data_IF_063248012522
#
_entry.id   IF_063248012522
#
_cell.length_a   1.000
_cell.length_b   1.000
_cell.length_c   1.000
_cell.angle_alpha   90.00
_cell.angle_beta   90.00
_cell.angle_gamma   90.00
#
_symmetry.space_group_name_H-M   'P 1'
#
loop_
_entity.id
_entity.type
_entity.pdbx_description
1 polymer ?
#
# COMPACT_ATOMS: atom_id res chain seq x y z
N UNK A 1 2.78 10.03 -21.22
CA UNK A 1 1.73 9.68 -20.70
C UNK A 1 0.94 9.26 -21.50
N UNK A 2 0.08 7.72 -21.11
CA UNK A 2 -1.29 7.31 -21.65
C UNK A 2 -2.57 7.95 -21.31
N UNK A 3 -3.36 8.23 -22.45
CA UNK A 3 -4.38 8.73 -22.34
C UNK A 3 -5.60 8.40 -23.10
N UNK A 4 -6.58 8.44 -22.48
CA UNK A 4 -7.82 8.22 -24.05
C UNK A 4 -8.87 9.65 -24.07
N UNK A 5 -9.04 9.64 -25.31
CA UNK A 5 -9.98 10.74 -26.22
C UNK A 5 -11.60 10.26 -25.83
N UNK A 6 -12.57 11.01 -25.72
CA UNK A 6 -14.05 11.14 -25.65
C UNK A 6 -14.49 9.94 -26.83
N UNK A 7 -13.36 9.92 -28.05
CA UNK A 7 -14.14 8.84 -29.35
C UNK A 7 -13.84 7.39 -29.04
N UNK A 8 -12.91 7.43 -27.72
CA UNK A 8 -12.31 6.22 -27.26
C UNK A 8 -10.88 5.81 -27.71
N UNK A 9 -10.38 6.90 -28.80
CA UNK A 9 -8.85 6.24 -28.90
C UNK A 9 -7.99 6.82 -28.41
N UNK A 10 -6.86 6.02 -28.54
CA UNK A 10 -5.93 6.28 -26.95
C UNK A 10 -4.89 7.09 -27.89
N UNK A 11 -4.28 7.78 -26.82
CA UNK A 11 -3.36 8.58 -27.07
C UNK A 11 -1.80 8.68 -26.06
N UNK A 12 -0.90 9.57 -26.68
CA UNK A 12 0.13 9.62 -25.85
C UNK A 12 0.27 11.21 -25.57
N UNK A 13 0.60 11.81 -24.55
CA UNK A 13 0.50 13.34 -24.22
C UNK A 13 2.27 13.08 -23.50
N UNK A 14 2.56 14.44 -23.48
CA UNK A 14 3.60 15.12 -23.05
C UNK A 14 3.44 16.43 -22.14
N UNK A 15 4.59 17.36 -22.06
CA UNK A 15 4.38 18.51 -21.70
C UNK A 15 3.90 19.70 -23.08
N UNK A 16 4.24 18.95 -24.34
CA UNK A 16 4.62 19.42 -25.43
C UNK A 16 2.78 19.46 -26.61
N UNK A 17 2.76 18.36 -26.59
CA UNK A 17 1.78 17.52 -27.67
C UNK A 17 1.54 16.19 -27.02
N UNK A 18 0.66 16.21 -28.14
CA UNK A 18 -0.38 14.84 -28.32
C UNK A 18 -0.29 13.96 -29.47
N UNK A 19 0.12 12.62 -29.04
CA UNK A 19 -0.43 11.90 -30.90
C UNK A 19 -0.69 10.57 -30.33
N UNK A 20 -2.12 10.33 -31.65
CA UNK A 20 -2.66 9.28 -31.47
C UNK A 20 -1.84 8.08 -31.82
N UNK A 21 -2.16 6.76 -31.02
CA UNK A 21 -1.75 5.72 -30.82
C UNK A 21 -2.41 4.53 -31.14
N UNK A 22 -1.71 3.45 -32.28
CA UNK A 22 -2.57 2.30 -32.41
C UNK A 22 -1.75 1.05 -32.40
N UNK A 23 -2.80 0.68 -31.88
CA UNK A 23 -2.01 -0.75 -31.14
C UNK A 23 -2.12 -2.12 -31.57
N UNK A 24 -2.66 -2.46 -32.92
CA UNK A 24 -3.02 -3.16 -33.70
C UNK A 24 -1.79 -4.14 -33.33
N UNK A 25 -0.70 -3.96 -33.61
CA UNK A 25 0.77 -4.90 -33.71
C UNK A 25 2.04 -4.78 -32.41
N UNK A 26 1.05 -4.17 -31.51
CA UNK A 26 2.12 -4.07 -30.33
C UNK A 26 2.26 -4.97 -29.41
N UNK A 27 3.56 -5.54 -28.96
CA UNK A 27 3.82 -5.84 -28.13
C UNK A 27 4.11 -5.04 -26.51
N UNK A 28 3.78 -5.67 -25.51
CA UNK A 28 3.63 -5.43 -24.11
C UNK A 28 5.19 -5.94 -23.18
N UNK A 29 5.25 -5.36 -22.41
CA UNK A 29 6.27 -5.58 -21.50
C UNK A 29 5.37 -6.55 -20.17
N UNK A 30 5.96 -7.21 -19.84
CA UNK A 30 4.83 -7.77 -18.44
C UNK A 30 4.05 -6.39 -17.10
N UNK A 31 3.18 -6.34 -16.71
CA UNK A 31 2.55 -5.04 -16.48
C UNK A 31 0.94 -5.17 -16.49
N UNK A 32 0.74 -4.28 -15.73
CA UNK A 32 -0.58 -3.63 -15.97
C UNK A 32 -0.81 -1.88 -16.07
N UNK A 33 -1.02 -1.99 -17.82
CA UNK A 33 -1.42 -0.43 -18.07
C UNK A 33 -2.68 0.13 -18.01
N UNK A 34 -2.32 0.97 -17.50
CA UNK A 34 -3.80 1.73 -17.29
C UNK A 34 -3.49 3.60 -17.91
N UNK A 35 -4.55 4.23 -17.81
CA UNK A 35 -4.81 5.25 -18.35
C UNK A 35 -4.49 6.22 -17.53
N UNK A 36 -3.40 7.40 -17.95
CA UNK A 36 -2.64 7.82 -17.00
C UNK A 36 -1.39 7.40 -16.39
N UNK A 37 -0.83 6.21 -16.91
CA UNK A 37 0.61 5.35 -17.06
C UNK A 37 1.16 6.43 -17.24
N UNK A 38 2.88 6.62 -17.30
CA UNK A 38 3.69 6.68 -17.65
C UNK A 38 4.45 5.65 -18.70
N UNK A 39 4.57 5.27 -19.77
CA UNK A 39 4.81 4.47 -20.69
C UNK A 39 5.79 5.04 -21.31
N UNK A 40 6.69 3.95 -21.92
CA UNK A 40 7.75 4.01 -22.78
C UNK A 40 7.28 3.46 -24.17
N UNK A 41 6.99 3.65 -25.45
CA UNK A 41 6.36 3.12 -26.44
C UNK A 41 7.62 3.08 -27.52
N UNK A 42 8.30 2.38 -28.72
CA UNK A 42 8.76 2.10 -29.67
C UNK A 42 7.48 1.92 -30.79
N UNK A 43 8.25 2.77 -31.84
CA UNK A 43 7.00 2.49 -33.23
C UNK A 43 7.23 3.60 -34.31
N UNK A 44 6.53 2.98 -35.23
CA UNK A 44 6.43 4.24 -36.06
C UNK A 44 5.59 5.42 -36.41
N UNK A 45 5.82 6.10 -36.78
CA UNK A 45 4.83 7.15 -37.36
C UNK A 45 4.35 7.57 -38.64
N UNK A 46 2.81 6.77 -39.32
CA UNK A 46 2.51 7.15 -40.23
C UNK A 46 1.12 7.83 -40.09
N UNK A 47 1.08 8.72 -41.02
CA UNK A 47 -0.03 9.40 -41.38
C UNK A 47 -0.13 10.37 -40.00
N UNK A 48 0.74 11.35 -39.21
CA UNK A 48 0.36 11.37 -37.91
C UNK A 48 -0.28 10.44 -36.89
N UNK A 49 -0.05 9.02 -37.26
CA UNK A 49 -0.54 8.16 -35.96
C UNK A 49 0.95 7.25 -35.47
N UNK A 50 1.06 6.97 -34.24
CA UNK A 50 2.26 6.11 -34.31
C UNK A 50 1.62 4.60 -33.88
N UNK A 51 2.01 3.76 -34.67
CA UNK A 51 1.87 2.78 -34.69
C UNK A 51 3.14 1.82 -33.78
N UNK A 52 2.22 1.58 -32.61
CA UNK A 52 3.10 0.75 -31.70
C UNK A 52 3.76 -0.79 -32.02
N UNK A 53 5.00 -0.83 -31.90
CA UNK A 53 5.81 -2.07 -32.02
C UNK A 53 6.29 -2.94 -30.67
N UNK A 54 6.39 -2.23 -29.45
CA UNK A 54 6.69 -2.21 -28.72
C UNK A 54 6.46 -1.25 -27.08
N UNK A 55 5.47 -1.72 -26.16
CA UNK A 55 5.03 -0.90 -24.82
C UNK A 55 5.52 -1.39 -23.61
N UNK A 56 6.25 0.02 -22.82
CA UNK A 56 7.04 -1.01 -21.78
C UNK A 56 6.51 0.34 -20.41
N UNK A 57 7.06 0.02 -19.50
CA UNK A 57 6.87 1.21 -18.01
C UNK A 57 8.68 1.26 -18.07
N UNK A 58 8.76 2.96 -17.70
CA UNK A 58 10.49 2.74 -17.24
C UNK A 58 10.87 1.99 -16.39
N UNK A 59 11.92 1.70 -16.79
CA UNK A 59 12.66 0.67 -15.53
C UNK A 59 13.02 1.51 -14.35
N UNK A 60 12.15 0.70 -13.12
CA UNK A 60 12.37 1.28 -11.85
C UNK A 60 13.72 1.84 -11.19
N UNK A 61 13.95 3.15 -10.72
CA UNK A 61 14.96 3.44 -10.14
C UNK A 61 15.83 2.71 -9.00
N UNK A 62 16.60 2.58 -8.43
CA UNK A 62 16.95 1.62 -7.19
C UNK A 62 17.19 2.77 -6.28
N UNK A 63 17.14 2.76 -4.89
CA UNK A 63 16.53 3.70 -3.77
C UNK A 63 18.39 4.05 -3.84
N UNK A 64 19.14 3.52 -3.47
CA UNK A 64 20.50 3.85 -3.74
C UNK A 64 20.83 5.20 -4.63
N UNK A 65 20.50 4.95 -6.26
CA UNK A 65 20.82 6.33 -6.82
C UNK A 65 19.95 7.29 -6.71
N UNK A 66 18.74 6.92 -6.70
CA UNK A 66 17.74 8.43 -5.99
C UNK A 66 18.76 8.56 -4.85
N UNK A 67 19.18 8.37 -3.98
CA UNK A 67 19.60 8.87 -2.73
C UNK A 67 21.16 10.15 -2.99
N UNK A 68 21.80 9.15 -3.93
CA UNK A 68 22.86 9.66 -4.45
C UNK A 68 22.81 11.20 -5.01
N UNK A 69 21.77 10.65 -5.73
CA UNK A 69 21.29 12.41 -6.29
C UNK A 69 19.98 13.40 -5.65
N UNK A 70 19.79 12.73 -4.65
CA UNK A 70 18.82 13.85 -3.53
C UNK A 70 19.89 14.28 -2.66
N UNK A 71 21.23 14.09 -2.88
CA UNK A 71 21.91 14.39 -1.56
C UNK A 71 21.68 14.14 -0.27
N UNK A 72 21.07 13.33 -0.06
CA UNK A 72 20.79 12.69 1.66
C UNK A 72 19.68 13.31 2.00
N UNK A 73 19.10 14.48 0.97
CA UNK A 73 17.58 14.59 1.47
C UNK A 73 16.51 13.63 1.37
N UNK A 74 15.93 13.09 2.66
CA UNK A 74 14.68 12.12 2.78
C UNK A 74 13.01 12.97 2.42
N UNK A 75 12.73 12.48 1.10
CA UNK A 75 11.13 13.68 0.82
C UNK A 75 10.40 13.49 2.17
N UNK A 76 10.52 12.29 2.92
CA UNK A 76 9.90 12.29 4.45
C UNK A 76 9.78 13.34 5.50
N UNK A 77 10.86 13.75 4.71
CA UNK A 77 10.76 15.05 5.62
C UNK A 77 12.41 14.79 7.15
N UNK A 78 12.32 13.58 6.79
CA UNK A 78 13.44 12.77 8.22
C UNK A 78 14.72 13.23 7.50
N UNK A 79 15.24 14.02 8.10
CA UNK A 79 16.81 14.17 8.10
C UNK A 79 17.60 13.50 8.80
N UNK A 80 18.24 12.53 8.26
CA UNK A 80 19.00 11.51 9.05
C UNK A 80 20.73 11.57 8.31
N UNK A 81 21.47 11.74 8.67
CA UNK A 81 23.07 11.67 8.11
C UNK A 81 23.46 10.26 8.11
N UNK A 82 24.65 10.02 6.96
CA UNK A 82 24.68 9.09 7.02
C UNK A 82 25.56 7.83 7.69
N UNK A 83 26.16 8.54 8.60
CA UNK A 83 26.43 8.14 10.14
C UNK A 83 25.46 7.51 10.91
N UNK A 84 24.31 8.20 11.21
CA UNK A 84 22.86 7.87 11.82
C UNK A 84 22.26 6.27 10.91
N UNK A 85 21.98 7.00 9.57
CA UNK A 85 21.77 5.79 8.85
C UNK A 85 22.39 4.55 9.17
N UNK A 86 23.84 4.86 9.32
CA UNK A 86 24.41 3.08 9.56
C UNK A 86 24.51 2.65 10.79
N UNK A 87 23.88 3.91 11.84
CA UNK A 87 24.08 3.36 13.15
C UNK A 87 22.45 2.84 13.53
N UNK A 88 21.50 3.37 12.74
CA UNK A 88 20.11 2.40 13.13
C UNK A 88 19.97 1.22 12.48
N UNK A 89 20.31 0.95 10.70
CA UNK A 89 20.74 -0.16 10.47
C UNK A 89 21.67 -0.96 10.80
N UNK A 90 22.66 -0.86 12.09
CA UNK A 90 23.21 -1.46 13.14
C UNK A 90 22.28 -2.03 14.18
N UNK A 91 21.24 -0.92 14.52
CA UNK A 91 20.52 -1.41 16.01
C UNK A 91 19.52 -2.11 15.11
N UNK A 92 18.49 -1.96 14.19
CA UNK A 92 18.12 -2.77 13.47
C UNK A 92 18.23 -4.12 13.39
N UNK A 93 19.26 -4.98 12.91
CA UNK A 93 20.23 -5.93 12.63
C UNK A 93 20.43 -6.33 14.12
N UNK A 94 20.47 -5.96 14.82
CA UNK A 94 20.74 -6.39 16.22
C UNK A 94 19.91 -6.71 17.19
N UNK A 95 18.39 -6.18 16.83
CA UNK A 95 17.11 -6.45 17.10
C UNK A 95 16.87 -7.78 16.52
N UNK A 96 16.91 -8.73 17.01
CA UNK A 96 16.09 -10.06 16.45
C UNK A 96 14.91 -10.17 17.57
N UNK A 97 14.56 -9.55 17.97
CA UNK A 97 13.05 -9.52 19.16
C UNK A 97 12.00 -8.52 18.32
N UNK A 98 11.90 -7.21 17.70
CA UNK A 98 11.39 -6.35 16.83
C UNK A 98 10.74 -7.42 16.08
N UNK A 99 9.58 -6.98 16.06
CA UNK A 99 8.56 -7.74 15.20
C UNK A 99 7.14 -7.19 14.84
N UNK A 100 6.43 -7.09 13.90
CA UNK A 100 5.30 -6.44 13.09
C UNK A 100 4.48 -7.15 13.10
N UNK A 101 3.32 -7.30 13.78
CA UNK A 101 2.05 -7.72 13.34
C UNK A 101 1.34 -6.88 12.43
N UNK A 102 0.50 -7.58 11.19
CA UNK A 102 0.37 -6.50 10.10
C UNK A 102 -0.98 -7.34 10.18
N UNK A 103 -2.45 -6.38 9.63
CA UNK A 103 -3.54 -6.82 9.66
C UNK A 103 -4.37 -6.12 8.56
N UNK A 104 -5.26 -6.35 7.79
CA UNK A 104 -6.39 -5.92 6.66
C UNK A 104 -7.65 -5.94 7.18
N UNK A 105 -8.18 -5.03 6.58
CA UNK A 105 -9.95 -5.08 6.86
C UNK A 105 -10.18 -5.78 7.59
N UNK A 106 -10.14 -4.95 9.05
CA UNK A 106 -10.19 -5.70 10.40
C UNK A 106 -11.68 -4.82 10.92
N UNK A 107 -12.41 -5.49 10.38
CA UNK A 107 -13.85 -5.29 10.56
C UNK A 107 -14.43 -5.61 11.83
N UNK A 108 -14.83 -4.49 13.01
CA UNK A 108 -14.82 -4.82 14.40
C UNK A 108 -16.23 -4.66 14.83
N UNK A 109 -17.00 -4.61 13.68
CA UNK A 109 -18.17 -4.87 13.69
C UNK A 109 -18.64 -6.28 13.80
N UNK A 110 -17.67 -6.93 13.68
CA UNK A 110 -17.90 -8.67 13.62
C UNK A 110 -17.54 -9.19 14.31
N UNK A 111 -18.41 -9.41 15.57
CA UNK A 111 -17.89 -10.78 16.80
C UNK A 111 -16.89 -11.38 16.64
N UNK A 112 -17.21 -12.20 15.67
CA UNK A 112 -16.29 -13.18 15.15
C UNK A 112 -14.75 -12.42 15.25
N UNK A 113 -14.69 -11.54 14.35
CA UNK A 113 -13.11 -10.83 14.48
C UNK A 113 -12.63 -10.31 15.54
N UNK A 114 -13.30 -9.94 16.50
CA UNK A 114 -13.31 -9.31 17.78
C UNK A 114 -12.83 -10.75 18.59
N UNK A 115 -13.25 -11.45 18.76
CA UNK A 115 -13.00 -12.77 19.18
C UNK A 115 -11.45 -13.64 18.57
N UNK A 116 -11.16 -13.41 17.56
CA UNK A 116 -10.22 -13.94 16.81
C UNK A 116 -8.91 -13.00 17.52
N UNK A 117 -9.21 -11.76 17.56
CA UNK A 117 -8.49 -11.08 18.06
C UNK A 117 -8.17 -11.05 19.52
N UNK A 118 -9.18 -11.73 20.32
CA UNK A 118 -8.73 -11.99 21.46
C UNK A 118 -7.47 -12.87 21.45
N UNK A 119 -8.00 -14.30 20.73
CA UNK A 119 -7.25 -15.38 20.81
C UNK A 119 -5.56 -15.31 20.28
N UNK A 120 -5.51 -13.89 19.02
CA UNK A 120 -4.32 -13.60 18.37
C UNK A 120 -3.49 -12.65 19.61
N UNK A 121 -4.27 -11.94 20.30
CA UNK A 121 -3.21 -11.04 21.43
C UNK A 121 -2.74 -12.03 22.64
N UNK A 122 -4.03 -13.28 22.77
CA UNK A 122 -3.59 -14.38 23.63
C UNK A 122 -2.01 -15.05 23.26
N UNK A 123 -2.48 -15.07 21.56
CA UNK A 123 -1.16 -16.42 21.45
C UNK A 123 0.47 -15.37 21.40
N UNK A 124 -0.02 -14.49 21.12
CA UNK A 124 1.21 -13.20 20.94
C UNK A 124 1.91 -12.25 22.31
N UNK A 125 0.85 -12.97 23.54
CA UNK A 125 1.34 -11.97 24.68
C UNK A 125 2.65 -12.51 25.45
N UNK A 126 3.27 -13.82 24.62
CA UNK A 126 4.42 -14.38 24.94
C UNK A 126 5.80 -13.76 23.87
N UNK A 127 5.46 -13.16 22.74
CA UNK A 127 6.27 -13.25 21.87
C UNK A 127 6.49 -11.27 22.35
N UNK A 128 5.27 -10.68 22.62
CA UNK A 128 5.12 -9.06 22.75
C UNK A 128 5.80 -8.53 21.60
N UNK A 129 4.36 -8.41 20.50
CA UNK A 129 5.49 -7.51 19.29
C UNK A 129 5.71 -6.52 19.37
N UNK A 130 6.63 -5.91 18.67
CA UNK A 130 6.52 -4.33 19.14
C UNK A 130 5.52 -3.24 18.26
N UNK A 131 5.09 -3.90 17.34
CA UNK A 131 4.21 -3.26 16.72
C UNK A 131 3.06 -3.81 15.83
N UNK A 132 1.51 -3.50 15.89
CA UNK A 132 0.40 -3.85 15.33
C UNK A 132 0.12 -3.00 14.31
N UNK A 133 -0.34 -3.04 13.19
CA UNK A 133 -0.52 -2.41 12.10
C UNK A 133 -1.77 -2.82 11.34
N UNK A 134 -2.91 -2.45 12.00
CA UNK A 134 -4.48 -2.44 11.38
C UNK A 134 -4.51 -1.85 10.53
N UNK A 135 -5.21 -1.91 9.34
CA UNK A 135 -5.40 -1.77 8.56
C UNK A 135 -6.97 -1.68 7.79
N UNK A 136 -7.75 -0.72 7.93
CA UNK A 136 -9.10 -0.88 7.94
C UNK A 136 -9.39 -1.31 5.86
N UNK A 137 -10.67 -2.23 5.90
CA UNK A 137 -11.70 -1.11 6.76
C UNK A 137 -12.00 -1.60 7.95
N UNK A 138 -12.36 -0.93 8.56
CA UNK A 138 -12.95 -1.20 10.09
C UNK A 138 -14.26 -1.33 10.52
N UNK A 139 -15.16 -1.46 9.35
CA UNK A 139 -16.48 -2.10 9.68
C UNK A 139 -16.76 -2.60 7.96
N UNK A 140 -17.96 -3.67 8.47
CA UNK A 140 -18.53 -4.23 7.41
C UNK A 140 -19.18 -3.06 6.19
N UNK A 141 -19.65 -2.36 6.97
CA UNK A 141 -20.71 -0.92 6.10
C UNK A 141 -20.21 0.07 6.20
N UNK A 142 -20.06 0.71 5.00
CA UNK A 142 -19.68 2.16 4.72
C UNK A 142 -20.73 3.09 5.98
N UNK A 143 -20.36 4.10 6.51
CA UNK A 143 -21.09 5.29 7.27
C UNK A 143 -21.91 5.65 7.04
N UNK A 144 -23.23 5.97 7.16
CA UNK A 144 -24.30 6.59 6.13
C UNK A 144 -24.86 6.20 4.94
N UNK A 145 -24.68 5.02 5.04
CA UNK A 145 -25.24 4.47 3.68
C UNK A 145 -26.91 4.25 3.79
N UNK A 146 -27.70 4.78 4.76
CA UNK A 146 -28.80 4.60 5.18
C UNK A 146 -29.49 3.93 6.38
N UNK A 147 -30.93 4.01 6.15
CA UNK A 147 -31.67 2.95 7.16
C UNK A 147 -30.48 1.59 7.66
N UNK A 148 -29.95 1.25 9.22
CA UNK A 148 -29.32 0.10 9.26
C UNK A 148 -27.58 0.77 8.56
N UNK A 149 -27.45 1.35 8.46
CA UNK A 149 -25.85 1.65 8.33
C UNK A 149 -25.55 2.03 9.69
N UNK A 150 -24.15 1.75 9.95
CA UNK A 150 -23.28 2.06 11.21
C UNK A 150 -22.95 3.57 11.01
N UNK A 151 -23.22 4.16 12.42
CA UNK A 151 -23.13 5.56 12.64
C UNK A 151 -21.21 5.65 13.22
N UNK A 152 -21.03 6.95 13.47
CA UNK A 152 -19.64 7.44 14.16
C UNK A 152 -19.74 7.00 15.19
N UNK A 153 -20.90 7.31 15.99
CA UNK A 153 -21.22 6.52 17.49
C UNK A 153 -20.88 5.59 17.78
N UNK A 154 -21.31 3.95 16.50
CA UNK A 154 -21.17 2.55 16.42
C UNK A 154 -19.56 2.65 16.01
N UNK A 155 -18.86 3.12 15.33
CA UNK A 155 -16.95 3.35 15.40
C UNK A 155 -16.00 3.29 16.51
N UNK A 156 -16.98 4.40 17.27
CA UNK A 156 -16.03 5.01 18.45
C UNK A 156 -16.63 3.44 19.64
N UNK A 157 -17.57 3.15 20.03
CA UNK A 157 -17.95 1.95 20.54
C UNK A 157 -17.16 0.93 20.21
N UNK A 158 -16.83 0.13 19.11
CA UNK A 158 -16.04 -0.45 18.47
C UNK A 158 -14.89 -0.46 18.52
N UNK A 159 -14.20 0.51 18.37
CA UNK A 159 -12.72 1.22 18.90
C UNK A 159 -12.39 1.39 20.63
N UNK A 160 -13.58 1.32 21.04
CA UNK A 160 -13.28 1.93 22.83
C UNK A 160 -13.35 0.17 23.21
N UNK A 161 -14.29 -1.40 22.45
CA UNK A 161 -13.97 -2.50 22.66
C UNK A 161 -12.85 -2.85 22.59
N UNK A 162 -12.08 -2.53 21.23
CA UNK A 162 -10.58 -2.85 21.19
C UNK A 162 -9.51 -2.07 22.32
N UNK A 163 -9.86 -1.16 22.58
CA UNK A 163 -9.01 -0.37 23.84
C UNK A 163 -8.88 -1.22 24.75
N UNK A 164 -10.30 -1.76 25.14
CA UNK A 164 -10.42 -2.81 26.18
C UNK A 164 -9.63 -4.42 25.96
N UNK A 165 -9.93 -4.45 25.18
CA UNK A 165 -9.53 -6.01 24.29
C UNK A 165 -7.58 -5.87 24.56
N UNK A 166 -7.25 -4.94 23.82
CA UNK A 166 -5.87 -4.66 24.24
C UNK A 166 -5.36 -4.23 25.55
N UNK A 167 -5.92 -3.78 26.84
CA UNK A 167 -5.77 -3.42 28.18
C UNK A 167 -5.80 -4.70 28.65
N UNK A 168 -6.65 -5.41 28.20
CA UNK A 168 -6.53 -7.38 29.25
C UNK A 168 -5.70 -7.62 28.69
N UNK A 169 -4.64 -7.42 28.02
CA UNK A 169 -3.12 -8.12 28.31
C UNK A 169 -2.63 -6.91 28.22
N UNK A 170 -1.38 -6.75 29.42
CA UNK A 170 -0.91 -6.02 29.72
C UNK A 170 0.25 -5.89 29.43
N UNK A 171 1.18 -6.97 28.91
CA UNK A 171 2.26 -6.71 28.32
C UNK A 171 2.45 -6.74 26.85
N UNK A 172 1.11 -6.75 26.33
CA UNK A 172 1.24 -6.11 24.61
C UNK A 172 0.66 -4.60 24.85
N UNK A 173 -0.24 -4.21 26.04
CA UNK A 173 -0.36 -2.93 26.15
C UNK A 173 0.88 -2.26 26.54
N UNK A 174 1.84 -2.42 27.38
CA UNK A 174 2.61 -1.73 28.05
C UNK A 174 3.93 -1.52 26.88
N UNK A 175 4.05 -2.66 25.75
CA UNK A 175 5.37 -2.92 25.23
C UNK A 175 5.35 -3.12 23.71
N UNK A 176 4.17 -3.03 23.26
CA UNK A 176 3.40 -2.85 21.97
C UNK A 176 3.29 -1.41 21.49
N UNK A 177 3.05 -1.18 19.97
CA UNK A 177 2.45 0.25 19.41
C UNK A 177 1.06 -0.14 18.52
N UNK A 178 0.12 0.58 18.40
CA UNK A 178 -0.68 0.36 17.75
C UNK A 178 -1.32 1.29 16.78
N UNK A 179 -0.77 0.87 15.52
CA UNK A 179 -1.01 1.85 13.91
C UNK A 179 -2.28 1.34 13.50
N UNK A 180 -3.21 2.40 13.68
CA UNK A 180 -4.94 2.41 13.01
C UNK A 180 -5.02 3.13 11.50
N UNK A 181 -4.65 1.96 10.34
CA UNK A 181 -4.55 2.78 8.95
C UNK A 181 -6.02 3.04 8.43
N UNK A 182 -6.71 3.95 7.94
CA UNK A 182 -8.22 3.64 7.46
C UNK A 182 -7.96 3.38 6.30
N UNK A 183 -9.21 2.42 5.99
CA UNK A 183 -9.52 1.88 4.85
C UNK A 183 -10.41 3.00 3.75
N UNK A 184 -10.88 2.76 2.81
CA UNK A 184 -11.93 3.69 1.53
C UNK A 184 -13.05 3.92 2.04
N UNK A 185 -13.54 2.27 3.11
CA UNK A 185 -14.86 2.69 3.51
C UNK A 185 -14.87 3.41 5.11
N UNK A 186 -14.14 3.60 5.94
CA UNK A 186 -13.37 4.26 6.45
C UNK A 186 -14.40 5.54 6.50
N UNK A 187 -14.46 6.60 8.05
CA UNK A 187 -14.73 7.54 7.95
C UNK A 187 -13.35 9.21 7.60
N UNK A 188 -13.93 9.28 6.76
CA UNK A 188 -12.73 10.42 6.10
C UNK A 188 -11.56 10.19 5.35
N UNK A 189 -11.68 8.71 4.91
CA UNK A 189 -10.54 8.35 3.70
C UNK A 189 -11.31 8.64 2.07
N UNK A 190 -10.24 8.70 1.29
CA UNK A 190 -10.34 8.74 0.34
C UNK A 190 -10.83 7.28 -0.17
N UNK A 191 -11.70 6.98 -1.29
CA UNK A 191 -11.38 5.80 -1.67
C UNK A 191 -10.88 5.51 -2.74
N UNK A 192 -9.48 5.49 -2.25
CA UNK A 192 -8.46 6.42 -3.41
C UNK A 192 -7.10 5.71 -3.10
N UNK A 193 -7.05 4.31 -3.66
CA UNK A 193 -5.98 3.17 -3.80
C UNK A 193 -5.96 2.17 -4.88
N UNK A 194 -5.17 2.60 -5.99
CA UNK A 194 -4.92 1.25 -6.52
C UNK A 194 -4.06 0.02 -5.73
N UNK A 195 -4.18 -1.01 -6.31
CA UNK A 195 -3.52 -2.35 -5.52
C UNK A 195 -2.89 -3.30 -6.21
N UNK A 196 -1.70 -3.12 -6.98
CA UNK A 196 -0.76 -3.87 -7.56
C UNK A 196 0.62 -3.52 -7.82
N UNK A 197 1.69 -4.37 -7.93
CA UNK A 197 3.09 -4.29 -8.26
C UNK A 197 3.14 -3.19 -9.30
N UNK A 198 2.09 -2.35 -10.14
CA UNK A 198 3.07 -1.53 -11.04
C UNK A 198 3.10 0.03 -10.58
N UNK A 199 3.13 -0.12 -9.27
CA UNK A 199 2.60 1.28 -8.27
C UNK A 199 4.78 1.43 -8.16
N UNK A 200 5.42 0.67 -7.99
CA UNK A 200 6.45 0.40 -8.01
C UNK A 200 7.34 1.35 -9.60
N UNK A 201 7.02 1.21 -10.86
CA UNK A 201 7.16 1.40 -11.83
C UNK A 201 6.53 2.58 -12.42
N UNK A 202 5.68 3.28 -12.00
CA UNK A 202 4.98 4.56 -11.75
C UNK A 202 5.50 5.48 -10.87
N UNK A 203 6.64 4.95 -9.86
CA UNK A 203 6.71 5.73 -8.58
C UNK A 203 5.43 6.15 -7.88
N UNK A 204 4.11 5.83 -8.41
CA UNK A 204 3.49 6.59 -7.14
C UNK A 204 2.14 5.55 -7.24
N UNK A 205 1.63 5.63 -6.05
CA UNK A 205 0.34 4.66 -5.14
C UNK A 205 -0.71 4.88 -5.95
N UNK A 206 -1.25 5.95 -7.83
CA UNK A 206 -2.12 6.09 -7.53
C UNK A 206 -2.27 6.44 -9.21
N UNK A 207 -1.68 5.50 -10.10
CA UNK A 207 -1.44 6.13 -11.46
C UNK A 207 -2.86 5.65 -12.18
N UNK A 208 -3.94 6.65 -11.42
CA UNK A 208 -5.45 6.24 -12.34
C UNK A 208 -5.51 7.76 -12.99
N UNK A 209 -6.65 8.08 -13.56
CA UNK A 209 -7.59 9.43 -14.03
C UNK A 209 -7.91 9.15 -12.78
N UNK A 210 -8.04 10.95 -12.66
CA UNK A 210 -8.57 11.44 -11.47
C UNK A 210 -10.06 11.35 -11.36
N UNK A 211 -10.99 11.16 -12.92
CA UNK A 211 -12.25 10.47 -12.61
C UNK A 211 -12.23 9.14 -12.05
N UNK A 212 -11.75 8.11 -12.34
CA UNK A 212 -11.06 6.83 -11.88
C UNK A 212 -11.23 6.82 -10.23
N UNK A 213 -9.99 8.16 -10.10
CA UNK A 213 -9.54 7.86 -8.46
C UNK A 213 -9.38 9.37 -8.39
N UNK A 214 -9.92 9.78 -7.58
CA UNK A 214 -9.78 11.39 -7.08
C UNK A 214 -8.71 11.42 -6.03
N UNK A 215 -7.97 12.08 -6.12
CA UNK A 215 -6.60 12.86 -5.26
C UNK A 215 -6.96 14.38 -5.07
N UNK A 216 -7.02 14.56 -3.93
CA UNK A 216 -6.26 15.60 -3.13
C UNK A 216 -5.56 16.44 -4.22
N UNK A 217 -5.07 17.05 -4.82
CA UNK A 217 -4.03 18.12 -5.41
C UNK A 217 -2.82 18.40 -4.67
N UNK A 218 -3.21 19.27 -3.37
CA UNK A 218 -2.07 19.53 -2.54
C UNK A 218 -1.46 18.46 -1.96
N UNK A 219 -1.91 16.92 -1.62
CA UNK A 219 -1.27 15.93 -1.19
C UNK A 219 -1.12 15.07 -2.17
N UNK A 220 -0.93 15.59 -3.28
CA UNK A 220 -0.50 14.51 -4.91
C UNK A 220 0.90 13.96 -4.23
N UNK A 221 1.59 14.71 -3.53
CA UNK A 221 3.04 14.12 -3.11
C UNK A 221 3.17 13.30 -1.69
N UNK A 222 2.16 12.97 -1.56
CA UNK A 222 2.48 11.89 -0.22
C UNK A 222 2.12 10.56 -0.77
N UNK A 223 1.22 10.45 -2.35
CA UNK A 223 1.05 9.49 -2.61
C UNK A 223 2.74 8.65 -3.97
N UNK A 224 3.33 9.23 -3.94
CA UNK A 224 4.72 9.52 -4.65
C UNK A 224 5.63 8.37 -4.12
N UNK A 225 5.90 7.09 -4.76
CA UNK A 225 6.77 6.31 -4.21
C UNK A 225 8.19 6.26 -4.85
N UNK A 226 8.85 8.00 -4.14
CA UNK A 226 10.48 8.07 -4.87
C UNK A 226 10.58 8.68 -3.71
N UNK A 227 12.22 8.52 -3.11
CA UNK A 227 12.85 7.67 -3.46
C UNK A 227 12.04 6.17 -3.41
N UNK A 228 12.06 4.69 -3.94
CA UNK A 228 11.34 3.19 -3.76
C UNK A 228 11.34 3.26 -2.27
N UNK A 229 10.21 2.31 -1.48
CA UNK A 229 10.62 1.88 0.18
C UNK A 229 11.07 1.00 -0.14
N UNK A 230 11.62 0.33 1.06
CA UNK A 230 12.32 -0.94 1.37
C UNK A 230 11.09 -2.30 1.61
N UNK A 231 10.45 -2.09 2.11
CA UNK A 231 9.03 -3.01 1.74
C UNK A 231 7.42 -1.75 1.81
N UNK A 232 6.90 -2.46 0.80
CA UNK A 232 5.58 -1.97 0.54
C UNK A 232 4.18 -2.94 1.44
N UNK A 233 3.89 -2.87 1.92
CA UNK A 233 2.53 -2.96 2.73
C UNK A 233 1.27 -2.97 1.92
N UNK A 234 0.51 -3.67 1.02
CA UNK A 234 -0.81 -3.62 0.68
C UNK A 234 -1.56 -3.54 0.96
N UNK A 235 -2.99 -3.00 1.36
CA UNK A 235 -4.20 -3.87 2.17
C UNK A 235 -5.16 -3.69 1.02
N UNK A 236 -5.83 -5.05 0.67
CA UNK A 236 -6.55 -5.00 -0.46
C UNK A 236 -7.73 -6.37 0.53
N UNK A 237 -8.88 -6.65 -0.60
CA UNK A 237 -9.49 -7.60 0.02
C UNK A 237 -9.57 -8.97 -0.88
N UNK A 238 -8.25 -9.13 -1.70
CA UNK A 238 -8.12 -10.08 -2.32
C UNK A 238 -6.93 -11.02 -1.12
N UNK A 239 -6.76 -12.31 -2.14
CA UNK A 239 -6.03 -13.50 -1.38
C UNK A 239 -4.36 -12.75 -1.11
N UNK A 240 -3.93 -13.33 0.37
CA UNK A 240 -3.32 -13.04 0.46
C UNK A 240 -1.84 -13.43 -0.26
N UNK A 241 -0.87 -12.38 -0.62
CA UNK A 241 0.37 -12.76 -1.46
C UNK A 241 1.63 -11.90 -0.88
N UNK A 242 2.69 -12.55 -1.60
CA UNK A 242 4.10 -11.81 -1.16
C UNK A 242 4.97 -11.68 -2.67
N UNK A 243 5.42 -10.56 -2.42
CA UNK A 243 6.63 -10.58 -4.04
C UNK A 243 7.55 -9.95 -3.78
N UNK A 244 8.59 -10.06 -4.32
CA UNK A 244 9.90 -9.42 -4.37
C UNK A 244 9.90 -8.35 -5.71
N UNK A 245 10.14 -7.47 -5.54
CA UNK A 245 10.00 -6.52 -7.09
C UNK A 245 10.56 -5.12 -6.33
N UNK A 246 11.99 -5.29 -7.58
CA UNK A 246 13.20 -4.23 -7.49
C UNK A 246 14.09 -4.02 -6.32
N UNK A 247 14.20 -5.25 -5.26
CA UNK A 247 14.35 -4.67 -4.33
C UNK A 247 13.63 -4.52 -3.47
N UNK A 248 12.65 -4.40 -3.59
CA UNK A 248 11.36 -4.03 -2.82
C UNK A 248 10.65 -5.10 -1.74
N UNK A 249 10.68 -5.19 -0.92
CA UNK A 249 9.57 -6.09 -0.47
C UNK A 249 8.30 -5.78 -0.08
N UNK A 250 7.25 -6.72 -1.11
CA UNK A 250 5.73 -6.07 -1.06
C UNK A 250 4.94 -7.36 -0.66
N UNK A 251 4.16 -6.93 -0.01
CA UNK A 251 3.00 -8.41 0.71
C UNK A 251 1.47 -7.37 0.79
N UNK A 252 0.62 -8.13 0.93
CA UNK A 252 -0.73 -7.98 1.04
C UNK A 252 -0.70 -9.44 2.33
N UNK A 253 -1.55 -9.23 3.46
CA UNK A 253 -1.53 -10.01 4.68
C UNK A 253 -3.32 -10.68 4.23
N UNK A 254 -3.94 -10.15 3.58
CA UNK A 254 -5.31 -10.64 3.16
C UNK A 254 -6.62 -10.01 4.16
N UNK A 255 -7.41 -9.91 4.07
CA UNK A 255 -8.86 -9.59 4.58
C UNK A 255 -8.76 -10.56 6.09
N UNK A 256 -8.73 -9.92 6.76
CA UNK A 256 -8.56 -10.39 8.27
C UNK A 256 -9.95 -10.98 8.86
N UNK A 257 -11.32 -10.45 8.54
CA UNK A 257 -12.32 -10.70 8.42
C UNK A 257 -12.77 -11.88 8.07
N UNK A 258 -12.26 -12.33 6.54
CA UNK A 258 -12.66 -13.50 5.62
C UNK A 258 -12.07 -14.78 6.24
N UNK A 259 -10.82 -14.96 6.74
CA UNK A 259 -9.79 -15.86 7.03
C UNK A 259 -8.70 -15.72 8.25
N UNK A 260 -9.19 -14.54 9.36
CA UNK A 260 -8.07 -14.54 9.71
C UNK A 260 -6.87 -14.39 9.27
N UNK A 261 -6.99 -14.51 8.40
CA UNK A 261 -5.29 -14.63 8.14
C UNK A 261 -4.46 -13.32 8.38
N UNK A 262 -2.98 -13.33 9.27
CA UNK A 262 -2.57 -12.02 9.20
C UNK A 262 -0.93 -12.03 8.92
N UNK A 263 -0.13 -11.11 8.55
CA UNK A 263 1.77 -11.17 8.72
C UNK A 263 2.44 -11.07 10.27
N UNK A 264 2.94 -12.15 9.71
CA UNK A 264 4.56 -11.25 11.29
C UNK A 264 5.47 -10.91 10.05
N UNK A 265 6.03 -10.01 10.29
CA UNK A 265 6.85 -9.04 9.63
C UNK A 265 8.15 -9.23 10.79
N UNK A 266 9.39 -9.55 10.33
CA UNK A 266 10.81 -8.81 10.79
C UNK A 266 11.29 -8.24 10.30
N UNK A 267 11.90 -6.80 10.64
CA UNK A 267 12.61 -5.26 10.39
C UNK A 267 13.99 -6.41 10.14
N UNK A 268 14.48 -6.87 11.04
CA UNK A 268 16.27 -7.32 11.07
C UNK A 268 16.71 -8.01 9.79
N UNK A 269 15.54 -8.98 9.63
CA UNK A 269 16.24 -10.14 8.81
C UNK A 269 15.05 -9.56 7.40
N UNK A 270 14.08 -8.89 7.08
CA UNK A 270 13.16 -8.58 6.34
C UNK A 270 12.66 -9.66 6.03
N UNK A 271 11.96 -10.79 6.79
CA UNK A 271 11.48 -11.81 6.45
C UNK A 271 10.14 -11.78 7.05
N UNK A 272 8.94 -12.09 6.32
CA UNK A 272 7.79 -12.12 6.18
C UNK A 272 6.83 -13.67 6.56
N UNK A 273 6.53 -13.65 7.83
CA UNK A 273 5.52 -15.05 7.75
C UNK A 273 4.23 -15.09 7.58
N UNK A 274 3.76 -15.93 6.95
CA UNK A 274 1.89 -15.97 7.31
C UNK A 274 1.68 -16.64 8.04
N UNK A 275 0.40 -16.03 8.65
CA UNK A 275 -0.07 -16.62 9.86
C UNK A 275 -1.56 -16.75 9.57
N UNK A 276 -2.34 -17.52 10.34
CA UNK A 276 -3.69 -17.31 10.49
C UNK A 276 -4.22 -17.95 11.97
N UNK A 277 -5.36 -17.20 12.58
CA UNK A 277 -5.90 -17.78 14.17
C UNK A 277 -6.70 -18.79 13.63
N UNK A 278 -6.40 -20.12 14.43
CA UNK A 278 -7.71 -21.05 13.82
C UNK A 278 -8.95 -21.14 14.78
#
# INVERSE_FOLDING_TARGET
MLGQDERKRFYLEDFTSRIIIDFTNAAYTDGLFTINCVVLVEGEVIDDVLHVQSMGFPPPESKGASLEILGGIDPLGVEVSAQQREQIRALEASDHHATFIVLSDVHLDDPQVMNKLDELFQGLESVQPTLFILMGDFMSTSIGGGAGSNSLQDLREYLEELGNLILKYAGIAENSRFVLVPGPNDPGSSRAFPRHPTLIDQAHLCPLPLMANPINWDFDSSLQLFPVPDVLILGDSTEQYQLGYSSVGVFHPGPFHADFSFVFYRPSTNTTEFSRVE
#
